data_IF_417301357420
#
_entry.id   IF_417301357420
#
_cell.length_a   1.000
_cell.length_b   1.000
_cell.length_c   1.000
_cell.angle_alpha   90.00
_cell.angle_beta   90.00
_cell.angle_gamma   90.00
#
_symmetry.space_group_name_H-M   'P 1'
#
loop_
_entity.id
_entity.type
_entity.pdbx_description
1 polymer ?
#
# COMPACT_ATOMS: atom_id res chain seq x y z
N UNK A 1 -50.37 13.15 -0.85
CA UNK A 1 -49.18 12.57 0.18
C UNK A 1 -48.47 11.66 -0.36
N UNK A 2 -47.44 12.53 -1.31
CA UNK A 2 -46.19 11.40 -1.45
C UNK A 2 -44.85 12.27 -0.80
N UNK A 3 -44.50 10.90 0.04
CA UNK A 3 -43.43 10.89 1.04
C UNK A 3 -42.09 11.26 0.30
N UNK A 4 -41.55 12.12 0.27
CA UNK A 4 -40.07 11.73 -0.21
C UNK A 4 -38.93 11.03 0.58
N UNK A 5 -38.58 10.70 -0.66
CA UNK A 5 -37.69 9.58 -0.02
C UNK A 5 -36.30 10.19 -0.08
N UNK A 6 -35.99 11.48 0.69
CA UNK A 6 -34.25 11.44 1.08
C UNK A 6 -33.78 10.11 1.67
N UNK A 7 -32.84 10.10 0.39
CA UNK A 7 -32.17 9.52 0.22
C UNK A 7 -30.69 10.06 0.50
N UNK A 8 -30.11 9.88 2.16
CA UNK A 8 -29.24 10.37 2.53
C UNK A 8 -27.67 10.31 1.93
N UNK A 9 -27.70 10.65 0.57
CA UNK A 9 -26.39 10.90 0.22
C UNK A 9 -25.11 10.53 1.41
N UNK A 10 -24.86 9.62 1.83
CA UNK A 10 -23.64 9.64 2.34
C UNK A 10 -22.91 10.33 1.01
N UNK A 11 -21.92 11.18 1.18
CA UNK A 11 -20.92 12.47 0.83
C UNK A 11 -19.68 11.57 1.31
N UNK A 12 -19.49 10.62 0.34
CA UNK A 12 -18.02 10.05 0.41
C UNK A 12 -17.18 11.35 -0.39
N UNK A 13 -16.56 12.41 0.81
CA UNK A 13 -15.76 13.17 0.18
C UNK A 13 -14.58 12.96 -0.51
N UNK A 14 -15.01 13.49 -2.06
CA UNK A 14 -14.39 13.22 -3.13
C UNK A 14 -12.92 13.70 -2.67
N UNK A 15 -11.72 12.87 -2.72
CA UNK A 15 -10.27 13.34 -2.92
C UNK A 15 -10.13 13.97 -3.71
N UNK A 16 -9.84 14.43 -3.99
CA UNK A 16 -9.48 15.77 -4.84
C UNK A 16 -7.95 15.43 -5.63
N UNK A 17 -7.20 13.97 -4.92
CA UNK A 17 -6.33 13.65 -5.27
C UNK A 17 -6.38 12.66 -6.79
N UNK A 18 -5.06 12.96 -7.83
CA UNK A 18 -5.48 12.43 -9.12
C UNK A 18 -5.26 11.11 -9.11
N UNK A 19 -6.01 9.86 -9.48
CA UNK A 19 -5.93 8.78 -9.31
C UNK A 19 -5.42 8.33 -10.76
N UNK A 20 -4.97 6.81 -11.19
CA UNK A 20 -4.57 6.35 -11.91
C UNK A 20 -6.05 6.02 -12.93
N UNK A 21 -6.44 6.29 -14.28
CA UNK A 21 -7.52 5.61 -14.97
C UNK A 21 -8.09 4.45 -14.69
N UNK A 22 -9.21 4.37 -14.92
CA UNK A 22 -9.56 2.51 -14.25
C UNK A 22 -9.15 1.66 -15.10
N UNK A 23 -8.23 1.75 -16.36
CA UNK A 23 -8.24 0.71 -17.30
C UNK A 23 -6.97 0.53 -16.77
N UNK A 24 -5.44 1.26 -16.06
CA UNK A 24 -4.67 1.45 -15.66
C UNK A 24 -4.95 0.77 -14.18
N UNK A 25 -5.16 1.06 -13.60
CA UNK A 25 -5.93 0.60 -12.12
C UNK A 25 -6.36 -1.25 -12.31
N UNK A 26 -7.25 -1.54 -13.49
CA UNK A 26 -7.18 -2.90 -13.36
C UNK A 26 -5.98 -3.75 -14.17
N UNK A 27 -5.22 -2.99 -14.48
CA UNK A 27 -4.07 -4.17 -14.95
C UNK A 27 -2.70 -3.32 -13.86
N UNK A 28 -2.80 -2.80 -13.18
CA UNK A 28 -2.07 -2.84 -11.93
C UNK A 28 -2.37 -4.31 -10.97
N UNK A 29 -3.87 -3.72 -10.73
CA UNK A 29 -4.21 -4.80 -9.60
C UNK A 29 -3.95 -6.44 -10.24
N UNK A 30 -4.49 -6.33 -11.77
CA UNK A 30 -4.20 -7.58 -12.76
C UNK A 30 -2.57 -8.26 -12.06
N UNK A 31 -1.48 -7.28 -12.38
CA UNK A 31 -0.04 -7.24 -12.38
C UNK A 31 0.14 -8.29 -10.83
N UNK A 32 -0.29 -7.17 -9.88
CA UNK A 32 -0.04 -7.29 -8.38
C UNK A 32 -0.64 -8.76 -8.06
N UNK A 33 -1.81 -9.25 -8.22
CA UNK A 33 -2.11 -10.32 -7.81
C UNK A 33 -1.51 -11.68 -8.89
N UNK A 34 -1.35 -11.45 -10.11
CA UNK A 34 -0.11 -12.76 -10.65
C UNK A 34 1.38 -12.52 -10.32
N UNK A 35 1.93 -11.69 -9.74
CA UNK A 35 2.84 -11.62 -8.99
C UNK A 35 3.39 -12.11 -7.71
N UNK A 36 2.53 -11.63 -7.03
CA UNK A 36 2.17 -12.53 -5.32
C UNK A 36 2.18 -13.98 -5.79
N UNK A 37 0.85 -13.77 -6.28
CA UNK A 37 0.57 -15.42 -6.20
C UNK A 37 1.94 -16.33 -7.26
N UNK A 38 2.51 -15.48 -8.07
CA UNK A 38 3.62 -16.60 -8.67
C UNK A 38 4.52 -16.94 -7.91
N UNK A 39 5.39 -15.29 -6.52
CA UNK A 39 6.19 -15.72 -5.99
C UNK A 39 5.66 -16.37 -4.78
N UNK A 40 4.65 -16.84 -4.20
CA UNK A 40 4.34 -18.22 -3.32
C UNK A 40 4.71 -19.26 -3.73
N UNK A 41 4.77 -19.67 -5.18
CA UNK A 41 4.68 -20.71 -6.11
C UNK A 41 6.11 -20.81 -5.98
N UNK A 42 7.03 -20.19 -6.47
CA UNK A 42 8.69 -19.90 -7.17
C UNK A 42 8.99 -18.66 -6.18
N UNK A 43 9.83 -19.25 -5.04
CA UNK A 43 10.62 -18.26 -4.39
C UNK A 43 11.86 -18.10 -4.45
N UNK A 44 11.98 -18.29 -5.63
CA UNK A 44 13.64 -18.25 -6.52
C UNK A 44 13.44 -17.03 -6.84
N UNK A 45 12.51 -16.63 -7.22
CA UNK A 45 12.13 -15.26 -8.65
C UNK A 45 11.79 -14.02 -7.44
N UNK A 46 11.81 -14.41 -6.20
CA UNK A 46 12.00 -12.80 -5.31
C UNK A 46 13.39 -12.39 -5.20
N UNK A 47 14.78 -12.91 -5.48
CA UNK A 47 15.86 -12.13 -5.95
C UNK A 47 15.39 -11.33 -7.06
N UNK A 48 15.04 -11.34 -8.01
CA UNK A 48 14.61 -10.44 -9.42
C UNK A 48 13.66 -9.65 -9.16
N UNK A 49 12.30 -10.07 -8.42
CA UNK A 49 11.40 -8.47 -8.28
C UNK A 49 11.69 -7.76 -6.92
N UNK A 50 12.44 -8.42 -5.87
CA UNK A 50 12.62 -7.49 -5.17
C UNK A 50 13.68 -6.57 -5.32
N UNK A 51 14.51 -6.40 -6.45
CA UNK A 51 15.67 -5.00 -6.94
C UNK A 51 14.48 -3.98 -7.89
N UNK A 52 13.80 -4.48 -7.96
CA UNK A 52 12.57 -3.77 -8.97
C UNK A 52 11.29 -3.15 -8.15
N UNK A 53 10.59 -3.85 -7.35
CA UNK A 53 9.32 -2.90 -6.87
C UNK A 53 9.92 -2.59 -5.52
N UNK A 54 9.41 -1.43 -5.27
CA UNK A 54 9.23 -0.98 -3.68
C UNK A 54 7.78 -1.78 -3.39
N UNK A 55 7.41 -1.97 -2.16
CA UNK A 55 6.19 -2.10 -0.97
C UNK A 55 5.24 -1.05 -1.41
N UNK A 56 5.39 0.32 -1.84
CA UNK A 56 4.96 1.30 -1.97
C UNK A 56 4.20 1.62 -4.03
N UNK A 57 4.94 0.72 -4.56
CA UNK A 57 4.01 0.57 -5.83
C UNK A 57 2.90 -0.55 -5.39
N UNK A 58 2.59 -1.30 -4.84
CA UNK A 58 1.12 -2.08 -4.84
C UNK A 58 0.06 -0.91 -4.53
N UNK A 59 -0.97 -1.15 -5.28
CA UNK A 59 -2.00 0.07 -4.81
C UNK A 59 -2.81 -0.03 -3.29
N UNK A 60 -3.14 -1.14 -2.75
CA UNK A 60 -3.79 -1.89 -1.57
C UNK A 60 -3.11 -2.17 -0.74
N UNK A 61 -4.14 -1.73 0.73
CA UNK A 61 -3.00 -2.60 2.09
C UNK A 61 -2.69 -3.74 1.56
N UNK A 62 -3.78 -4.52 1.35
CA UNK A 62 -3.56 -6.32 1.28
C UNK A 62 -2.78 -6.71 0.88
N UNK A 63 -2.28 -6.27 -0.38
CA UNK A 63 -0.99 -6.79 -1.35
C UNK A 63 0.38 -6.34 -0.74
N UNK A 64 0.06 -5.19 -0.47
CA UNK A 64 1.48 -4.20 -0.01
C UNK A 64 1.76 -5.02 1.43
N UNK A 65 0.92 -5.41 2.06
CA UNK A 65 0.85 -6.37 3.33
C UNK A 65 1.60 -7.54 3.19
N UNK A 66 0.85 -7.90 2.15
CA UNK A 66 1.78 -9.45 1.68
C UNK A 66 3.18 -9.27 1.22
N UNK A 67 3.41 -8.44 0.54
CA UNK A 67 4.66 -7.93 -0.01
C UNK A 67 6.00 -8.13 0.63
N UNK A 68 5.29 -7.34 2.09
CA UNK A 68 5.99 -6.69 3.18
C UNK A 68 6.54 -8.18 3.70
N UNK A 69 5.27 -9.14 4.08
CA UNK A 69 5.49 -10.22 4.46
C UNK A 69 6.54 -11.01 3.62
N UNK A 70 6.57 -11.47 2.80
CA UNK A 70 7.36 -12.20 1.79
C UNK A 70 9.19 -11.43 1.91
N UNK A 71 9.26 -9.89 2.10
CA UNK A 71 10.44 -8.74 2.26
C UNK A 71 10.75 -9.31 3.81
N UNK A 72 9.74 -9.65 4.22
CA UNK A 72 10.83 -10.10 6.46
C UNK A 72 10.94 -11.57 5.98
N UNK A 73 10.28 -12.42 5.68
CA UNK A 73 10.58 -13.92 5.30
C UNK A 73 11.99 -14.08 4.68
N UNK A 74 12.35 -13.45 3.54
CA UNK A 74 13.41 -12.97 2.95
C UNK A 74 14.50 -12.87 3.27
N UNK A 75 14.55 -11.63 4.66
CA UNK A 75 15.51 -11.53 5.77
C UNK A 75 15.79 -12.52 6.19
N UNK A 76 14.68 -13.32 7.05
CA UNK A 76 15.03 -14.21 7.68
C UNK A 76 15.35 -15.43 7.54
N UNK A 77 15.31 -15.80 5.81
CA UNK A 77 16.18 -16.67 4.81
C UNK A 77 14.88 -18.06 5.21
N UNK A 78 14.06 -17.40 5.35
CA UNK A 78 12.93 -18.46 5.53
C UNK A 78 11.85 -18.32 3.98
N UNK A 79 11.30 -19.67 3.77
CA UNK A 79 10.84 -19.73 2.70
C UNK A 79 9.02 -19.13 2.08
N UNK A 80 9.10 -18.28 1.24
CA UNK A 80 7.86 -17.56 0.86
C UNK A 80 6.92 -18.63 0.22
N UNK A 81 6.05 -19.19 1.03
CA UNK A 81 5.40 -19.79 0.45
C UNK A 81 3.95 -19.59 1.15
N UNK A 82 2.13 -19.43 0.92
CA UNK A 82 1.31 -19.71 0.99
C UNK A 82 1.18 -19.99 2.48
N UNK A 83 1.84 -20.81 3.44
CA UNK A 83 1.83 -21.62 5.32
C UNK A 83 2.60 -20.45 5.92
N UNK A 84 3.47 -20.33 5.59
CA UNK A 84 4.74 -19.70 6.11
C UNK A 84 4.12 -17.75 6.40
N UNK A 85 3.65 -17.75 4.66
CA UNK A 85 3.04 -16.07 4.82
C UNK A 85 1.53 -16.01 5.34
N UNK A 86 0.95 -17.27 5.79
CA UNK A 86 -0.16 -17.08 7.00
C UNK A 86 0.04 -17.07 7.91
N UNK A 87 1.15 -17.74 8.43
CA UNK A 87 1.45 -17.94 9.97
C UNK A 87 2.30 -16.49 10.51
N UNK A 88 2.88 -15.91 9.33
CA UNK A 88 3.24 -14.27 9.41
C UNK A 88 2.23 -13.52 9.88
N UNK A 89 1.19 -13.64 8.84
CA UNK A 89 0.19 -12.63 8.48
C UNK A 89 -0.85 -12.61 9.51
N UNK A 90 -1.01 -14.17 10.58
CA UNK A 90 -1.96 -14.33 11.62
C UNK A 90 -2.64 -13.34 12.07
N UNK A 91 -1.33 -12.41 12.59
CA UNK A 91 -2.06 -11.03 13.62
C UNK A 91 -2.73 -10.20 13.18
N UNK A 92 -2.89 -10.17 11.96
CA UNK A 92 -2.87 -8.75 10.58
C UNK A 92 -4.48 -8.87 10.35
N UNK A 93 -5.56 -8.28 11.29
CA UNK A 93 -6.46 -7.91 11.53
C UNK A 93 -7.74 -7.55 9.88
N UNK A 94 -6.36 -7.13 8.98
CA UNK A 94 -7.34 -6.40 8.09
C UNK A 94 -6.57 -7.31 6.71
N UNK A 95 -5.85 -8.06 6.77
CA UNK A 95 -5.59 -9.21 6.06
C UNK A 95 -6.32 -10.39 6.35
N UNK A 96 -6.53 -10.64 7.42
CA UNK A 96 -7.56 -11.31 8.04
C UNK A 96 -9.19 -11.22 7.19
N UNK A 97 -9.81 -10.09 7.22
CA UNK A 97 -10.56 -9.49 6.20
C UNK A 97 -11.07 -8.92 5.09
N UNK A 98 -9.45 -9.31 4.32
CA UNK A 98 -9.61 -9.61 3.18
C UNK A 98 -9.34 -10.95 2.57
N UNK A 99 -9.43 -11.62 3.69
CA UNK A 99 -10.15 -13.43 3.50
C UNK A 99 -8.86 -14.40 3.59
N UNK A 100 -7.47 -14.06 4.16
CA UNK A 100 -6.66 -14.83 4.90
C UNK A 100 -5.82 -15.61 4.23
N UNK A 101 -5.99 -17.05 4.63
CA UNK A 101 -5.45 -18.06 3.91
C UNK A 101 -5.61 -18.60 2.41
N UNK A 102 -7.56 -18.13 2.27
CA UNK A 102 -7.72 -18.83 1.00
C UNK A 102 -7.92 -17.54 0.19
N UNK A 103 -7.58 -16.38 0.70
CA UNK A 103 -6.87 -14.97 -0.40
C UNK A 103 -5.36 -15.31 -0.85
N UNK A 104 -4.99 -16.43 -0.17
CA UNK A 104 -3.40 -16.26 -0.73
C UNK A 104 -3.86 -17.84 -1.64
N UNK A 105 -4.31 -18.69 -0.99
CA UNK A 105 -4.21 -19.67 -2.27
C UNK A 105 -4.99 -19.34 -3.30
N UNK A 106 -6.18 -18.19 -3.98
CA UNK A 106 -6.42 -17.54 -5.14
C UNK A 106 -5.67 -16.99 -5.57
N UNK A 107 -4.72 -16.24 -4.86
CA UNK A 107 -3.90 -15.47 -5.75
C UNK A 107 -2.67 -16.58 -6.41
N UNK A 108 -2.45 -17.69 -5.73
CA UNK A 108 -1.51 -18.89 -6.09
C UNK A 108 -2.00 -19.52 -7.52
N UNK A 109 -3.27 -20.11 -7.21
CA UNK A 109 -4.19 -20.89 -8.16
C UNK A 109 -4.36 -19.97 -9.43
N UNK A 110 -4.79 -18.24 -9.06
CA UNK A 110 -5.24 -17.79 -10.48
C UNK A 110 -4.35 -16.95 -11.31
N UNK A 111 -2.98 -17.88 -11.26
CA UNK A 111 -1.64 -17.25 -11.41
C UNK A 111 -1.51 -17.91 -12.76
N UNK A 112 -1.70 -16.98 -14.09
CA UNK A 112 -1.20 -18.23 -15.59
C UNK A 112 0.27 -17.41 -15.90
N UNK A 113 0.93 -16.81 -15.18
CA UNK A 113 2.24 -16.57 -15.64
C UNK A 113 3.56 -17.53 -15.25
N UNK A 114 4.65 -17.12 -15.87
CA UNK A 114 5.93 -18.15 -16.17
C UNK A 114 6.99 -17.07 -15.71
N UNK A 115 8.47 -17.91 -15.30
CA UNK A 115 9.10 -17.33 -14.84
C UNK A 115 9.86 -16.41 -15.67
N UNK A 116 9.72 -16.06 -17.01
CA UNK A 116 10.46 -15.49 -18.14
C UNK A 116 9.30 -14.19 -17.95
N UNK A 117 8.60 -14.27 -17.61
CA UNK A 117 7.54 -13.11 -17.69
C UNK A 117 7.77 -12.20 -16.65
N UNK A 118 8.29 -12.47 -15.39
CA UNK A 118 8.05 -12.03 -14.11
C UNK A 118 8.78 -10.61 -14.03
N UNK A 119 9.95 -11.00 -14.59
CA UNK A 119 10.91 -9.16 -14.97
C UNK A 119 9.77 -7.98 -15.69
N UNK A 120 9.43 -8.81 -16.62
CA UNK A 120 8.37 -7.80 -17.16
C UNK A 120 7.12 -7.50 -16.31
N UNK A 121 6.74 -8.28 -15.66
CA UNK A 121 5.16 -7.82 -15.01
C UNK A 121 5.61 -6.97 -13.43
N UNK A 122 7.19 -7.39 -13.00
CA UNK A 122 7.69 -6.50 -12.00
C UNK A 122 7.32 -5.21 -12.28
N UNK A 123 8.45 -5.24 -13.67
CA UNK A 123 8.67 -3.59 -14.26
C UNK A 123 7.45 -2.44 -14.46
N UNK A 124 6.58 -3.21 -15.41
CA UNK A 124 4.83 -2.86 -15.39
C UNK A 124 4.06 -2.36 -14.22
N UNK A 125 4.45 -2.80 -12.70
CA UNK A 125 4.13 -2.94 -11.44
C UNK A 125 4.08 -1.41 -11.14
N UNK A 126 5.66 -1.63 -11.31
CA UNK A 126 6.48 -0.47 -10.55
C UNK A 126 6.52 0.92 -11.35
N UNK A 127 6.31 0.63 -12.85
CA UNK A 127 5.23 1.94 -13.67
C UNK A 127 4.16 2.53 -13.42
N UNK A 128 3.12 1.58 -12.50
CA UNK A 128 2.05 2.01 -12.59
C UNK A 128 2.46 2.74 -10.77
N UNK A 129 3.06 2.15 -9.51
CA UNK A 129 3.47 3.03 -8.92
C UNK A 129 4.13 4.41 -9.23
N UNK A 130 5.14 4.42 -10.23
CA UNK A 130 5.77 5.61 -10.12
C UNK A 130 4.82 6.50 -11.33
N UNK A 131 3.51 5.98 -11.64
CA UNK A 131 2.69 6.85 -12.28
C UNK A 131 1.67 7.19 -11.17
N UNK A 132 1.17 6.99 -10.70
CA UNK A 132 0.49 7.39 -8.98
C UNK A 132 1.19 7.77 -8.19
N UNK A 133 2.43 7.94 -7.97
CA UNK A 133 3.57 8.84 -7.41
C UNK A 133 3.78 10.64 -8.01
N UNK A 134 3.76 10.48 -9.31
CA UNK A 134 3.58 11.23 -10.19
C UNK A 134 2.56 12.38 -10.01
N UNK A 135 1.83 11.79 -10.30
CA UNK A 135 0.45 12.39 -10.19
C UNK A 135 0.28 13.26 -8.78
N UNK A 136 0.86 12.87 -7.52
CA UNK A 136 0.47 13.45 -6.53
C UNK A 136 1.06 14.06 -5.89
N UNK A 137 2.87 14.10 -6.76
CA UNK A 137 3.95 14.81 -6.68
C UNK A 137 3.64 16.38 -7.02
N UNK A 138 2.35 16.57 -8.04
CA UNK A 138 2.18 18.10 -8.34
C UNK A 138 1.05 18.57 -7.21
N UNK A 139 1.09 18.46 -5.90
CA UNK A 139 0.82 18.94 -5.13
C UNK A 139 1.19 19.33 -3.84
N UNK A 140 0.98 20.91 -4.05
CA UNK A 140 1.84 21.95 -3.38
C UNK A 140 0.80 21.91 -1.89
N UNK A 141 0.93 20.53 -1.66
CA UNK A 141 -0.17 20.71 0.18
C UNK A 141 1.17 20.13 0.88
N UNK A 142 0.98 20.29 2.10
CA UNK A 142 1.72 20.40 3.11
C UNK A 142 1.80 18.81 2.43
N UNK A 143 3.39 18.37 2.71
CA UNK A 143 3.90 16.63 2.70
C UNK A 143 3.63 16.34 4.64
N UNK A 144 2.76 15.27 4.78
CA UNK A 144 3.48 14.47 6.02
C UNK A 144 3.99 13.56 5.87
N UNK A 145 4.30 13.26 6.71
CA UNK A 145 5.33 11.86 7.06
C UNK A 145 3.85 10.58 7.99
N UNK A 146 3.83 9.69 7.64
CA UNK A 146 3.48 8.27 8.18
C UNK A 146 4.09 6.99 7.92
N UNK A 147 3.60 6.10 8.39
CA UNK A 147 3.85 4.54 8.19
C UNK A 147 2.82 4.59 6.66
N UNK A 148 4.18 3.62 6.12
CA UNK A 148 3.45 2.81 4.84
C UNK A 148 2.05 2.00 4.49
N UNK A 149 2.04 1.59 5.90
CA UNK A 149 1.25 0.40 5.84
C UNK A 149 -0.18 1.50 6.25
N UNK A 150 -0.35 2.46 7.09
CA UNK A 150 -1.15 3.10 7.43
C UNK A 150 -1.54 4.15 6.29
N UNK A 151 -0.59 4.40 5.37
CA UNK A 151 -1.34 5.30 4.27
C UNK A 151 -2.26 4.40 3.25
N UNK A 152 -1.74 3.08 3.19
CA UNK A 152 -2.26 2.16 2.19
C UNK A 152 -3.84 1.74 2.70
N UNK A 153 -3.70 1.63 3.98
CA UNK A 153 -5.46 1.21 4.79
C UNK A 153 -6.31 2.66 4.63
N UNK A 154 -5.55 3.77 4.84
CA UNK A 154 -6.38 4.81 4.75
C UNK A 154 -6.78 5.83 2.97
N UNK A 155 -6.35 4.86 2.24
CA UNK A 155 -5.95 5.21 0.78
C UNK A 155 -5.33 6.70 0.27
N UNK A 156 -4.52 6.43 1.31
CA UNK A 156 -4.40 8.18 1.61
C UNK A 156 -2.76 8.02 -0.08
N UNK A 157 -2.74 9.25 -0.62
CA UNK A 157 -1.84 8.96 -1.91
C UNK A 157 -0.57 9.04 -1.01
N UNK A 158 0.38 9.01 -1.54
CA UNK A 158 1.90 8.54 -0.60
C UNK A 158 3.26 8.22 -2.09
N UNK A 159 4.22 9.34 -1.51
CA UNK A 159 5.25 9.08 -2.86
C UNK A 159 5.99 7.65 -2.59
N UNK A 160 7.50 7.99 -2.71
CA UNK A 160 8.34 6.39 -2.66
C UNK A 160 8.70 6.38 -0.75
N UNK A 161 8.33 5.13 -0.45
CA UNK A 161 8.46 4.55 0.77
C UNK A 161 10.07 4.08 0.75
N UNK A 162 10.42 4.65 2.27
CA UNK A 162 12.03 4.21 2.60
C UNK A 162 11.36 3.19 4.19
N UNK A 163 13.02 2.73 4.05
CA UNK A 163 13.16 2.11 6.03
C UNK A 163 13.42 3.58 6.69
N UNK A 164 12.83 3.44 7.49
CA UNK A 164 12.98 4.89 8.17
C UNK A 164 14.25 4.44 9.64
N UNK A 165 15.00 5.41 9.69
CA UNK A 165 16.80 5.01 10.48
C UNK A 165 16.46 6.23 11.65
N UNK A 166 17.33 5.75 12.82
CA UNK A 166 17.89 7.04 13.49
C UNK A 166 17.95 8.34 13.17
N UNK A 167 19.02 8.64 11.72
CA UNK A 167 19.27 9.81 10.88
C UNK A 167 17.57 10.44 10.81
N UNK A 168 16.96 10.04 10.58
CA UNK A 168 15.60 10.55 10.16
C UNK A 168 14.65 11.08 11.31
N UNK A 169 14.91 11.00 12.54
CA UNK A 169 14.50 11.23 14.08
C UNK A 169 15.78 12.74 14.21
N UNK A 170 16.84 12.51 13.72
CA UNK A 170 17.05 13.58 14.35
C UNK A 170 16.84 14.83 12.92
N UNK A 171 16.76 14.61 12.16
CA UNK A 171 16.97 15.58 10.46
C UNK A 171 15.59 16.00 10.86
N UNK A 172 14.08 15.61 11.33
CA UNK A 172 13.39 16.38 10.77
C UNK A 172 12.67 17.43 11.92
N UNK A 173 13.58 17.22 13.08
CA UNK A 173 13.18 18.20 13.75
C UNK A 173 11.99 18.31 14.64
N UNK A 174 11.41 17.61 14.49
CA UNK A 174 9.93 16.87 14.74
C UNK A 174 9.51 15.38 15.29
N UNK A 175 8.65 15.49 16.40
CA UNK A 175 8.35 14.31 16.71
C UNK A 175 7.87 12.89 16.06
N UNK A 176 9.35 12.24 16.09
CA UNK A 176 9.28 11.26 15.14
C UNK A 176 8.72 10.17 15.97
N UNK A 177 8.06 9.17 15.83
CA UNK A 177 7.81 8.57 16.65
C UNK A 177 8.61 7.18 17.00
N UNK A 178 9.57 6.85 17.99
CA UNK A 178 10.65 5.89 17.36
C UNK A 178 10.27 4.37 17.00
N UNK A 179 8.42 4.33 17.61
CA UNK A 179 8.47 2.94 16.79
C UNK A 179 8.28 2.22 15.24
N UNK A 180 8.41 3.78 14.88
CA UNK A 180 8.59 3.26 13.35
C UNK A 180 10.12 3.13 12.59
N UNK A 181 11.46 3.13 14.00
CA UNK A 181 12.58 2.95 13.19
C UNK A 181 12.09 1.23 13.25
N UNK A 182 12.75 0.84 11.80
CA UNK A 182 13.03 0.25 10.87
C UNK A 182 12.03 -0.27 9.92
N UNK A 183 10.64 0.42 10.70
CA UNK A 183 9.42 0.13 9.63
C UNK A 183 9.39 1.13 7.93
N UNK A 184 8.47 0.82 7.05
CA UNK A 184 8.37 1.56 6.19
C UNK A 184 7.46 2.32 5.93
N UNK A 185 8.32 3.53 5.59
CA UNK A 185 7.31 5.44 5.79
C UNK A 185 7.40 5.50 4.58
N UNK A 186 6.56 6.89 4.26
CA UNK A 186 6.35 7.39 2.87
C UNK A 186 5.45 8.95 3.39
N UNK A 187 6.22 9.45 2.51
CA UNK A 187 5.20 10.96 2.25
C UNK A 187 4.19 10.85 1.99
N UNK A 188 3.15 11.09 2.36
CA UNK A 188 1.53 11.70 2.17
C UNK A 188 1.27 13.18 1.61
N UNK A 189 0.54 13.20 0.89
CA UNK A 189 -0.19 14.04 0.06
C UNK A 189 -1.39 14.55 0.95
N UNK A 190 -1.41 15.43 1.92
CA UNK A 190 -2.98 15.49 2.28
C UNK A 190 -3.54 17.38 1.65
N UNK A 191 -4.95 16.66 1.29
CA UNK A 191 -6.05 17.53 0.83
C UNK A 191 -5.54 19.18 1.44
N UNK A 192 -5.85 20.13 0.53
CA UNK A 192 -5.46 21.02 1.32
C UNK A 192 -6.10 21.63 2.34
N UNK A 193 -5.91 21.77 4.08
CA UNK A 193 -6.21 22.38 4.80
C UNK A 193 -7.30 23.72 4.09
N UNK A 194 -8.86 23.05 4.25
CA UNK A 194 -9.84 24.31 4.36
C UNK A 194 -10.07 25.28 5.47
N UNK A 195 -9.70 26.45 5.76
CA UNK A 195 -9.35 27.30 6.81
C UNK A 195 -10.59 26.93 7.69
N UNK A 196 -11.57 26.51 7.19
CA UNK A 196 -12.80 26.15 8.23
C UNK A 196 -12.71 25.22 9.13
N UNK A 197 -11.43 24.25 9.08
CA UNK A 197 -11.22 22.92 9.77
C UNK A 197 -10.10 23.38 11.32
N UNK A 198 -9.87 24.89 11.27
CA UNK A 198 -8.91 25.26 12.24
C UNK A 198 -9.67 26.33 13.40
N UNK A 199 -10.89 26.09 12.64
CA UNK A 199 -12.14 26.92 13.97
C UNK A 199 -13.49 25.83 14.62
N UNK A 200 -12.57 24.34 14.87
CA UNK A 200 -13.70 23.41 15.64
C UNK A 200 -12.73 24.73 17.21
N UNK A 201 -13.76 24.32 18.45
CA UNK A 201 -13.10 25.12 19.32
C UNK A 201 -13.18 23.42 20.16
N UNK A 202 -11.90 23.79 20.88
CA UNK A 202 -11.42 22.62 21.42
C UNK A 202 -12.39 22.18 22.49
N UNK A 203 -12.43 20.89 22.18
CA UNK A 203 -13.47 20.03 23.64
C UNK A 203 -13.20 20.89 24.76
N UNK A 204 -14.14 21.84 25.68
CA UNK A 204 -14.29 21.91 26.86
C UNK A 204 -14.20 20.48 28.10
N UNK A 205 -13.37 21.14 29.27
CA UNK A 205 -12.77 19.71 30.24
C UNK A 205 -14.37 19.71 30.92
#
# INVERSE_FOLDING_TARGET
MSLSLDATSADYTQSSLARLDPAYALAANLAERHLLGYLMLNDEAWRVVAKVIDPGDFEGYAHCRIYLAMETLASLGENIDIVTLCELLEPDEHYQAAGGIQWLGQLATETPIRFDQVSGLARLLRGFGVLRSSLNESYQGQRRLCSLLEAKLSGLSHGKSWVATIEDTIRQEQPFPQAWLGQRVCYIYDEPVSEHALQRPAPSA
#
